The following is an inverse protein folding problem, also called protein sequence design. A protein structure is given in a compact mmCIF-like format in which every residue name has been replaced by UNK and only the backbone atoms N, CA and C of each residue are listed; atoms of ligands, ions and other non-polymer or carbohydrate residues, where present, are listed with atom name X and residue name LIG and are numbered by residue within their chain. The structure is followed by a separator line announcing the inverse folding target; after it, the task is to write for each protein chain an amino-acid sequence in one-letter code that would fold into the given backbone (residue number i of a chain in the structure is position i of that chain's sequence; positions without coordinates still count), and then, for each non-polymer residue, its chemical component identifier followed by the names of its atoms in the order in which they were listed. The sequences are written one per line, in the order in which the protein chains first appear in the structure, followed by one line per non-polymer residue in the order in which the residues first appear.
data_IF_063585036914
#
_entry.id   IF_063585036914
#
_cell.length_a   1.000
_cell.length_b   1.000
_cell.length_c   1.000
_cell.angle_alpha   90.00
_cell.angle_beta   90.00
_cell.angle_gamma   90.00
#
_symmetry.space_group_name_H-M   'P 1'
#
loop_
_entity.id
_entity.type
_entity.pdbx_description
1 polymer ?
#
# COMPACT_ATOMS: atom_id res chain seq x y z
N UNK A 1 13.89 18.31 18.97
CA UNK A 1 13.38 18.18 19.03
C UNK A 1 12.80 16.97 19.63
N UNK A 2 12.99 16.16 20.43
CA UNK A 2 11.64 15.16 20.84
C UNK A 2 11.57 13.77 19.78
N UNK A 3 12.07 14.11 18.46
CA UNK A 3 11.57 13.14 17.91
C UNK A 3 12.50 11.88 18.23
N UNK A 4 12.28 10.56 19.04
CA UNK A 4 13.12 9.67 18.83
C UNK A 4 13.41 9.09 17.38
N UNK A 5 14.43 8.51 17.38
CA UNK A 5 15.19 8.19 16.26
C UNK A 5 14.75 6.01 16.44
N UNK A 6 13.98 5.96 15.01
CA UNK A 6 14.04 4.64 15.09
C UNK A 6 14.58 3.64 14.07
N UNK A 7 15.81 2.98 14.08
CA UNK A 7 16.51 1.89 13.27
C UNK A 7 15.37 1.31 12.37
N UNK A 8 15.62 1.85 11.19
CA UNK A 8 14.78 1.17 10.44
C UNK A 8 15.54 -0.25 10.17
N UNK A 9 15.13 -1.41 10.56
CA UNK A 9 15.68 -2.74 9.92
C UNK A 9 14.60 -3.86 9.94
N UNK A 10 14.96 -4.93 9.29
CA UNK A 10 13.90 -6.07 9.50
C UNK A 10 13.74 -6.39 10.88
N UNK A 11 12.59 -6.48 11.42
CA UNK A 11 11.79 -7.00 12.48
C UNK A 11 11.82 -8.75 12.74
N UNK A 12 12.50 -8.98 13.08
CA UNK A 12 13.00 -10.32 13.36
C UNK A 12 12.26 -11.53 14.14
N UNK A 13 11.11 -10.84 15.16
CA UNK A 13 10.39 -11.76 15.58
C UNK A 13 8.87 -11.34 14.73
N UNK A 14 8.29 -12.64 14.08
CA UNK A 14 6.90 -12.64 13.84
C UNK A 14 6.04 -11.50 14.07
N UNK A 15 5.72 -12.13 15.27
CA UNK A 15 4.57 -11.11 16.24
C UNK A 15 4.56 -9.93 15.56
N UNK A 16 5.68 -9.27 16.31
CA UNK A 16 5.79 -7.97 16.22
C UNK A 16 6.04 -7.29 14.60
N UNK A 17 6.39 -8.24 13.70
CA UNK A 17 6.45 -7.68 12.75
C UNK A 17 5.08 -7.52 12.41
N UNK A 18 4.06 -8.45 12.61
CA UNK A 18 2.55 -8.32 12.30
C UNK A 18 2.18 -7.30 12.60
N UNK A 19 2.46 -6.99 13.90
CA UNK A 19 1.45 -5.53 14.59
C UNK A 19 1.90 -4.89 13.75
N UNK A 20 3.68 -3.96 13.86
CA UNK A 20 4.38 -3.17 13.03
C UNK A 20 3.48 -3.25 11.40
N UNK A 21 3.08 -4.29 10.52
CA UNK A 21 2.91 -3.96 9.36
C UNK A 21 1.51 -3.15 9.43
N UNK A 22 0.72 -3.96 10.60
CA UNK A 22 -0.65 -3.67 10.44
C UNK A 22 -0.73 -2.12 10.76
N UNK A 23 -0.05 -1.69 12.26
CA UNK A 23 -0.24 -0.05 11.78
C UNK A 23 0.39 1.01 11.03
N UNK A 24 1.80 0.54 10.47
CA UNK A 24 2.31 1.25 9.47
C UNK A 24 1.13 1.04 7.89
N UNK A 25 0.88 0.09 7.88
CA UNK A 25 -0.17 0.51 6.70
C UNK A 25 -1.48 1.56 6.72
N UNK A 26 -2.08 1.06 8.06
CA UNK A 26 -3.03 2.12 8.40
C UNK A 26 -2.52 3.68 8.61
N UNK A 27 -1.28 3.98 8.65
CA UNK A 27 -0.71 4.99 9.04
C UNK A 27 -0.39 5.45 7.58
N UNK A 28 -0.17 4.85 6.34
CA UNK A 28 0.48 5.13 5.27
C UNK A 28 -0.66 5.34 4.48
N UNK A 29 -2.08 4.49 4.64
CA UNK A 29 -2.93 4.36 3.82
C UNK A 29 -3.89 6.06 4.05
N UNK A 30 -3.90 6.37 5.89
CA UNK A 30 -4.26 7.38 6.08
C UNK A 30 -3.55 8.67 5.50
N UNK A 31 -2.52 9.03 5.32
CA UNK A 31 -1.44 10.19 4.75
C UNK A 31 -1.98 9.90 3.22
N UNK A 32 -2.16 8.43 2.77
CA UNK A 32 -2.29 8.71 1.06
C UNK A 32 -3.89 9.48 0.70
N UNK A 33 -4.65 9.02 1.92
CA UNK A 33 -6.24 9.50 1.71
C UNK A 33 -6.12 11.48 1.97
N UNK A 34 -5.12 11.72 2.59
CA UNK A 34 -4.86 12.94 3.28
C UNK A 34 -4.39 13.56 2.29
N UNK A 35 -3.27 13.23 1.62
CA UNK A 35 -2.83 13.86 0.64
C UNK A 35 -3.29 14.08 -0.68
N UNK A 36 -4.36 13.39 -1.32
CA UNK A 36 -5.46 12.99 -1.99
C UNK A 36 -6.14 13.89 -2.01
N UNK A 37 -7.05 14.10 -0.87
CA UNK A 37 -7.98 14.83 -0.64
C UNK A 37 -7.79 16.57 -0.41
N UNK A 38 -6.34 16.39 0.21
CA UNK A 38 -5.52 18.17 0.87
C UNK A 38 -5.16 18.81 -0.67
N UNK A 39 -5.05 17.77 -1.65
CA UNK A 39 -3.99 18.31 -2.46
C UNK A 39 -4.84 18.56 -4.12
N UNK A 40 -5.65 17.45 -4.32
CA UNK A 40 -6.36 17.01 -5.05
C UNK A 40 -5.47 16.25 -5.86
N UNK A 41 -4.71 15.52 -5.64
CA UNK A 41 -3.00 14.91 -6.18
C UNK A 41 -3.86 13.32 -6.57
N UNK A 42 -3.97 13.03 -7.34
CA UNK A 42 -4.11 11.20 -7.99
C UNK A 42 -2.94 10.45 -7.22
N UNK A 43 -3.35 9.64 -6.07
CA UNK A 43 -2.35 8.54 -5.71
C UNK A 43 -2.89 7.35 -6.13
N UNK A 44 -1.87 6.42 -6.64
CA UNK A 44 -1.77 4.86 -6.34
C UNK A 44 -1.16 4.62 -5.28
N UNK A 45 -1.62 3.86 -4.00
CA UNK A 45 -0.87 2.99 -3.23
C UNK A 45 -0.96 1.73 -3.09
N UNK A 46 0.19 0.99 -3.36
CA UNK A 46 -0.39 -0.87 -3.51
C UNK A 46 1.06 -1.46 -2.56
N UNK A 47 0.16 -1.94 -1.53
CA UNK A 47 0.97 -2.70 -0.09
C UNK A 47 0.69 -4.06 -0.77
N UNK A 48 2.22 -5.24 -0.81
CA UNK A 48 1.74 -6.45 -1.04
C UNK A 48 2.46 -7.06 0.32
N UNK A 49 1.71 -7.52 1.70
CA UNK A 49 2.18 -8.47 2.37
C UNK A 49 3.19 -9.47 2.11
N UNK A 50 3.83 -9.94 3.60
CA UNK A 50 5.22 -11.00 3.36
C UNK A 50 4.07 -12.11 3.18
N UNK A 51 2.48 -12.19 3.38
CA UNK A 51 1.81 -13.99 3.09
C UNK A 51 1.59 -13.21 1.22
N UNK A 52 1.67 -12.36 0.90
CA UNK A 52 0.94 -12.36 -0.66
C UNK A 52 0.06 -11.81 -0.18
N UNK A 53 -0.75 -11.21 0.41
CA UNK A 53 -1.77 -10.09 0.90
C UNK A 53 -1.63 -8.49 -0.17
N UNK A 54 -2.75 -8.52 -1.21
CA UNK A 54 -2.32 -7.15 -1.77
C UNK A 54 -3.78 -5.68 -1.33
N UNK A 55 -3.02 -4.60 -0.73
CA UNK A 55 -3.71 -3.93 -0.46
C UNK A 55 -3.62 -2.51 -1.12
N UNK A 56 -4.76 -1.94 -1.29
CA UNK A 56 -4.83 -1.02 -2.60
C UNK A 56 -5.24 0.90 -1.87
N UNK A 57 -4.41 1.57 -1.97
CA UNK A 57 -5.24 2.98 -2.08
C UNK A 57 -5.28 3.53 -3.27
N UNK A 58 -6.30 4.13 -3.92
CA UNK A 58 -6.05 4.58 -5.03
C UNK A 58 -7.45 5.89 -4.88
N UNK A 59 -6.66 6.88 -5.91
CA UNK A 59 -7.94 7.71 -6.48
C UNK A 59 -8.44 7.12 -7.67
N UNK A 60 -9.70 8.00 -7.81
CA UNK A 60 -10.85 8.19 -9.18
C UNK A 60 -9.90 7.57 -10.55
N UNK A 61 -8.85 7.83 -10.94
CA UNK A 61 -7.89 8.00 -12.06
C UNK A 61 -7.17 6.71 -12.11
N UNK A 62 -6.65 6.60 -11.20
CA UNK A 62 -6.02 4.95 -11.19
C UNK A 62 -6.54 4.11 -10.53
N UNK A 63 -8.32 3.68 -10.40
CA UNK A 63 -8.43 2.67 -10.09
C UNK A 63 -8.71 1.74 -11.11
N UNK A 64 -8.32 1.95 -12.43
CA UNK A 64 -8.62 0.66 -13.06
C UNK A 64 -7.27 0.13 -13.72
N UNK A 65 -6.11 0.75 -12.99
CA UNK A 65 -4.82 -0.37 -12.99
C UNK A 65 -4.49 -1.15 -11.40
N UNK A 66 -5.63 -1.28 -10.45
CA UNK A 66 -5.68 -2.56 -9.30
C UNK A 66 -7.27 -2.93 -9.51
N UNK A 67 -7.86 -2.83 -11.05
CA UNK A 67 -9.31 -3.80 -10.77
C UNK A 67 -9.28 -4.87 -11.21
N UNK A 68 -9.72 -6.21 -11.14
CA UNK A 68 -9.75 -7.28 -11.94
C UNK A 68 -10.96 -7.07 -12.97
N UNK A 69 -10.33 -7.55 -14.27
CA UNK A 69 -11.50 -7.50 -15.25
C UNK A 69 -13.03 -8.61 -14.84
N UNK A 70 -14.03 -8.47 -15.58
CA UNK A 70 -14.91 -9.20 -15.79
C UNK A 70 -14.64 -10.63 -15.94
N UNK A 71 -13.79 -11.09 -15.99
CA UNK A 71 -13.37 -12.35 -15.99
C UNK A 71 -12.43 -12.68 -14.46
N UNK A 72 -12.16 -11.53 -13.66
CA UNK A 72 -11.66 -12.02 -12.71
C UNK A 72 -9.87 -11.88 -12.64
N UNK A 73 -9.40 -11.38 -13.76
CA UNK A 73 -8.29 -11.52 -14.26
C UNK A 73 -7.60 -10.03 -13.81
N UNK A 74 -6.19 -9.90 -13.91
CA UNK A 74 -5.81 -8.91 -13.07
C UNK A 74 -5.94 -7.63 -14.75
N UNK A 75 -6.32 -6.39 -14.30
CA UNK A 75 -5.90 -5.62 -15.31
C UNK A 75 -4.30 -5.26 -15.66
N UNK A 76 -4.69 -4.77 -17.04
CA UNK A 76 -3.19 -4.98 -17.47
C UNK A 76 -2.00 -4.16 -16.90
N UNK A 77 -3.05 -3.30 -15.98
CA UNK A 77 -1.70 -2.62 -15.02
C UNK A 77 -1.37 -2.97 -13.81
N UNK A 78 -2.22 -4.16 -13.19
CA UNK A 78 -2.23 -4.84 -12.11
C UNK A 78 -0.95 -6.19 -12.55
N UNK A 79 -0.91 -5.78 -14.01
CA UNK A 79 0.13 -7.50 -14.05
C UNK A 79 1.35 -6.83 -14.51
N UNK A 80 1.05 -5.02 -14.84
CA UNK A 80 2.27 -5.50 -14.82
C UNK A 80 3.45 -4.50 -13.42
N UNK A 81 2.52 -4.18 -12.64
CA UNK A 81 2.93 -4.23 -11.26
C UNK A 81 2.94 -5.39 -10.49
N UNK A 82 2.41 -6.72 -10.79
CA UNK A 82 2.93 -7.60 -10.23
C UNK A 82 4.62 -8.28 -10.89
N UNK A 83 4.17 -7.42 -11.85
CA UNK A 83 5.66 -8.44 -12.73
C UNK A 83 7.09 -7.46 -12.15
N UNK A 84 6.55 -6.49 -11.03
CA UNK A 84 7.95 -5.67 -10.85
C UNK A 84 7.88 -5.64 -9.50
N UNK A 85 7.25 -6.64 -8.65
CA UNK A 85 7.14 -7.57 -7.08
C UNK A 85 7.97 -8.66 -7.24
#
# INVERSE_FOLDING_TARGET
KGRRKIQIEYIEEKSKRHITFSKRKAGIMKKAYELSTLTGTQVLLLVVSESGWVYTFTTDKFKPLVKEDANGELSQGQKLIAACL
#
